data_IF_666345127614
#
_entry.id   IF_666345127614
#
_cell.length_a   1.000
_cell.length_b   1.000
_cell.length_c   1.000
_cell.angle_alpha   90.00
_cell.angle_beta   90.00
_cell.angle_gamma   90.00
#
_symmetry.space_group_name_H-M   'P 1'
#
loop_
_entity.id
_entity.type
_entity.pdbx_description
1 polymer ?
#
# COMPACT_ATOMS: atom_id res chain seq x y z
N UNK A 1 44.74 1.72 20.36
CA UNK A 1 43.38 2.41 19.30
C UNK A 1 42.80 0.57 18.60
N UNK A 2 41.59 -0.35 18.74
CA UNK A 2 41.14 -1.06 17.98
C UNK A 2 40.99 -0.71 16.94
N UNK A 3 41.77 -1.33 15.80
CA UNK A 3 41.76 -1.22 14.50
C UNK A 3 40.54 -1.63 13.78
N UNK A 4 39.57 -1.53 13.23
CA UNK A 4 38.18 -1.93 12.58
C UNK A 4 38.57 -2.86 11.75
N UNK A 5 38.32 -4.30 12.19
CA UNK A 5 38.87 -5.63 11.91
C UNK A 5 37.94 -5.92 10.56
N UNK A 6 37.71 -5.18 9.16
CA UNK A 6 37.57 -5.73 8.27
C UNK A 6 37.81 -7.01 7.88
N UNK A 7 36.96 -8.06 7.58
CA UNK A 7 37.70 -9.15 7.35
C UNK A 7 37.56 -9.24 5.66
N UNK A 8 38.50 -10.18 5.16
CA UNK A 8 38.64 -10.41 3.70
C UNK A 8 37.52 -10.90 2.98
N UNK A 9 36.37 -11.40 3.80
CA UNK A 9 34.95 -11.75 2.82
C UNK A 9 34.03 -10.38 3.01
N UNK A 10 34.20 -9.30 4.24
CA UNK A 10 33.45 -8.50 3.79
C UNK A 10 34.13 -7.20 3.30
N UNK A 11 35.97 -7.21 2.64
CA UNK A 11 35.98 -6.30 1.76
C UNK A 11 35.60 -6.38 0.21
N UNK A 12 35.54 -8.46 0.09
CA UNK A 12 35.09 -8.35 -1.24
C UNK A 12 33.67 -8.09 -1.49
N UNK A 13 32.75 -8.38 -0.37
CA UNK A 13 31.66 -8.13 -0.48
C UNK A 13 31.40 -6.42 -1.03
N UNK A 14 32.25 -5.65 -0.13
CA UNK A 14 32.24 -4.27 -0.47
C UNK A 14 32.85 -3.87 -1.65
N UNK A 15 33.69 -4.34 -2.29
CA UNK A 15 34.10 -4.17 -3.15
C UNK A 15 32.85 -5.02 -4.67
N UNK A 16 32.37 -5.98 -4.22
CA UNK A 16 31.27 -6.21 -5.37
C UNK A 16 29.83 -5.31 -5.21
N UNK A 17 29.89 -4.92 -3.82
CA UNK A 17 28.51 -4.15 -4.15
C UNK A 17 29.26 -3.02 -4.72
N UNK A 18 30.01 -1.94 -4.91
CA UNK A 18 30.43 -0.77 -5.05
C UNK A 18 30.64 -1.15 -6.98
N UNK A 19 30.79 -2.09 -7.06
CA UNK A 19 31.22 -2.37 -8.87
C UNK A 19 29.72 -2.50 -9.57
N UNK A 20 28.41 -2.98 -8.49
CA UNK A 20 27.32 -3.20 -9.22
C UNK A 20 26.27 -2.18 -9.07
N UNK A 21 27.08 -1.10 -7.75
CA UNK A 21 26.36 0.55 -7.12
C UNK A 21 26.83 1.53 -7.83
N UNK A 22 27.68 1.83 -8.61
CA UNK A 22 28.56 2.76 -9.80
C UNK A 22 28.05 4.03 -8.95
N UNK A 23 26.69 4.34 -8.37
CA UNK A 23 26.58 6.05 -8.02
C UNK A 23 26.30 5.38 -6.38
N UNK A 24 26.80 4.39 -5.64
CA UNK A 24 26.85 4.80 -4.12
C UNK A 24 28.02 5.48 -3.85
N UNK A 25 27.31 6.28 -2.69
CA UNK A 25 27.82 7.47 -2.05
C UNK A 25 28.66 6.70 -0.80
N UNK A 26 29.20 7.49 -0.13
CA UNK A 26 30.02 6.91 0.97
C UNK A 26 28.56 6.66 2.29
N UNK A 27 27.50 7.39 2.01
CA UNK A 27 26.84 7.05 3.40
C UNK A 27 25.89 5.39 3.11
N UNK A 28 25.60 4.79 1.46
CA UNK A 28 25.07 3.99 1.10
C UNK A 28 26.04 2.85 1.18
N UNK A 29 27.47 3.27 1.05
CA UNK A 29 28.83 1.99 1.66
C UNK A 29 28.57 1.91 2.92
N UNK A 30 28.43 2.29 3.96
CA UNK A 30 28.16 2.50 5.06
C UNK A 30 27.05 1.57 5.67
N UNK A 31 25.58 1.98 5.45
CA UNK A 31 24.95 0.98 5.01
C UNK A 31 24.43 -0.13 5.09
N UNK A 32 25.72 -0.28 3.66
CA UNK A 32 25.68 -1.68 3.17
C UNK A 32 26.56 -2.89 4.35
N UNK A 33 27.71 -1.55 4.67
CA UNK A 33 28.45 -2.51 5.46
C UNK A 33 27.91 -2.83 7.07
N UNK A 34 26.96 -1.93 7.86
CA UNK A 34 26.24 -2.29 8.90
C UNK A 34 25.28 -3.44 8.42
N UNK A 35 24.74 -3.28 7.47
CA UNK A 35 23.69 -4.58 7.25
C UNK A 35 24.81 -5.98 7.45
N UNK A 36 25.65 -5.93 6.60
CA UNK A 36 26.51 -7.23 6.46
C UNK A 36 27.60 -7.09 7.68
N UNK A 37 27.84 -6.88 8.50
CA UNK A 37 28.93 -6.27 9.63
C UNK A 37 27.51 -6.67 11.25
N UNK A 38 26.82 -6.26 11.18
CA UNK A 38 25.71 -6.27 11.91
C UNK A 38 24.41 -6.86 12.34
N UNK A 39 24.20 -7.28 10.62
CA UNK A 39 23.22 -7.72 10.19
C UNK A 39 21.48 -7.22 10.65
N UNK A 40 22.05 -5.84 10.35
CA UNK A 40 20.56 -4.89 10.52
C UNK A 40 20.19 -4.62 9.00
N UNK A 41 18.76 -4.49 9.26
CA UNK A 41 18.33 -3.72 7.43
C UNK A 41 17.53 -2.42 7.88
N UNK A 42 17.84 -1.17 8.01
CA UNK A 42 17.75 -0.28 8.66
C UNK A 42 16.90 0.05 7.27
N UNK A 43 15.53 0.89 8.10
CA UNK A 43 14.24 1.34 7.37
C UNK A 43 14.49 2.53 7.79
N UNK A 44 14.18 4.06 6.50
CA UNK A 44 13.38 5.18 7.43
C UNK A 44 12.35 5.86 7.43
N UNK A 45 11.52 5.68 8.40
CA UNK A 45 10.12 5.87 8.66
C UNK A 45 10.03 7.97 7.97
N UNK A 46 9.68 7.92 7.07
CA UNK A 46 10.13 9.34 6.59
C UNK A 46 8.80 10.20 7.42
N UNK A 47 7.83 9.69 8.02
CA UNK A 47 6.57 10.76 8.63
C UNK A 47 7.66 11.17 9.95
N UNK A 48 7.92 10.36 10.20
CA UNK A 48 8.73 10.57 12.06
C UNK A 48 10.30 11.12 11.91
N UNK A 49 10.98 10.96 10.35
CA UNK A 49 12.03 11.25 10.13
C UNK A 49 12.92 10.63 10.56
N UNK A 50 12.64 8.94 11.40
CA UNK A 50 13.65 8.26 12.35
C UNK A 50 14.07 7.04 11.29
N UNK A 51 15.31 6.53 11.62
CA UNK A 51 15.73 5.19 11.39
C UNK A 51 15.74 4.21 12.29
N UNK A 52 15.48 3.24 11.96
CA UNK A 52 15.00 2.28 12.86
C UNK A 52 15.54 0.97 12.69
N UNK A 53 16.40 0.16 13.39
CA UNK A 53 17.45 -0.82 13.04
C UNK A 53 16.81 -2.07 11.73
N UNK A 54 15.01 -2.55 12.29
CA UNK A 54 14.48 -3.37 11.08
C UNK A 54 13.13 -3.25 10.86
N UNK A 55 12.17 -3.58 10.31
CA UNK A 55 10.91 -3.19 9.82
C UNK A 55 10.30 -3.52 11.20
N UNK A 56 10.92 -5.14 11.94
CA UNK A 56 9.73 -5.03 12.83
C UNK A 56 9.79 -4.26 14.09
N UNK A 57 11.11 -4.14 13.90
CA UNK A 57 11.09 -2.91 15.40
C UNK A 57 10.26 -1.66 14.95
N UNK A 58 10.43 -0.84 14.00
CA UNK A 58 9.33 -0.16 13.56
C UNK A 58 7.65 -0.31 13.87
N UNK A 59 7.56 -1.67 13.30
CA UNK A 59 6.31 -2.42 13.62
C UNK A 59 5.85 -2.73 14.64
N UNK A 60 6.38 -3.22 15.60
CA UNK A 60 6.35 -3.82 17.16
C UNK A 60 6.06 -2.09 17.88
N UNK A 61 7.13 -1.44 17.54
CA UNK A 61 6.91 0.68 18.14
C UNK A 61 5.48 0.57 18.16
N UNK A 62 5.35 0.96 16.65
CA UNK A 62 3.83 1.28 16.16
C UNK A 62 2.44 0.89 17.04
N UNK A 63 2.96 -0.46 16.70
CA UNK A 63 1.55 -1.30 17.15
C UNK A 63 1.34 -0.97 18.45
N UNK A 64 2.47 -0.99 19.54
CA UNK A 64 2.71 -0.99 20.94
C UNK A 64 2.14 0.53 21.36
N UNK A 65 2.18 1.61 20.64
CA UNK A 65 1.24 2.96 20.61
C UNK A 65 0.28 3.35 19.65
N UNK A 66 -0.82 2.11 19.24
CA UNK A 66 -2.00 2.11 17.98
C UNK A 66 -1.64 2.97 17.75
N UNK A 67 -0.67 3.14 16.37
CA UNK A 67 -0.25 3.85 15.74
C UNK A 67 -0.32 3.51 14.51
N UNK A 68 -0.76 2.04 13.96
CA UNK A 68 -0.95 1.70 13.08
C UNK A 68 -2.13 1.49 12.55
N UNK A 69 -3.68 0.64 13.49
CA UNK A 69 -4.79 1.12 13.09
C UNK A 69 -5.79 0.46 14.16
N UNK A 70 -6.93 1.13 14.15
CA UNK A 70 -8.02 0.68 14.82
C UNK A 70 -8.69 -0.01 14.58
N UNK A 71 -9.53 -0.99 15.02
CA UNK A 71 -10.81 -1.60 14.77
C UNK A 71 -12.08 -0.67 14.77
N UNK A 72 -12.75 -1.00 13.80
CA UNK A 72 -14.16 -0.24 13.61
C UNK A 72 -15.02 -1.37 13.17
N UNK A 73 -16.44 -1.39 14.11
CA UNK A 73 -17.23 -1.97 13.15
C UNK A 73 -18.32 -1.61 12.43
N UNK A 74 -18.09 -1.82 11.28
CA UNK A 74 -18.99 -0.98 9.85
C UNK A 74 -20.39 -1.97 10.17
N UNK A 75 -21.83 -1.60 9.45
CA UNK A 75 -22.66 -1.96 9.01
C UNK A 75 -22.84 -2.15 7.51
N UNK A 76 -22.76 -3.23 7.08
CA UNK A 76 -22.83 -3.07 5.58
C UNK A 76 -24.79 -3.60 5.27
N UNK A 77 -24.82 -2.42 4.79
CA UNK A 77 -26.07 -2.61 4.03
C UNK A 77 -26.24 -3.39 2.93
N UNK A 78 -26.94 -4.59 2.54
CA UNK A 78 -27.41 -4.69 1.35
C UNK A 78 -28.07 -3.77 0.44
N UNK A 79 -28.12 -3.66 -1.12
CA UNK A 79 -28.14 -2.55 -1.67
C UNK A 79 -29.85 -2.80 -2.09
N UNK A 80 -30.81 -2.02 -1.87
CA UNK A 80 -32.41 -2.04 -2.25
C UNK A 80 -32.47 -3.25 -3.56
N UNK A 81 -33.17 -4.07 -2.80
CA UNK A 81 -33.70 -4.98 -3.44
C UNK A 81 -34.32 -4.68 -4.85
N UNK A 82 -34.72 -4.79 -6.17
CA UNK A 82 -35.01 -4.10 -7.50
C UNK A 82 -36.78 -4.50 -6.91
N UNK A 83 -36.93 -5.47 -6.25
CA UNK A 83 -38.15 -6.13 -5.85
C UNK A 83 -38.76 -6.40 -4.24
N UNK A 84 -39.66 -5.61 -3.52
CA UNK A 84 -39.62 -6.58 -2.18
C UNK A 84 -41.28 -6.04 -2.38
N UNK A 85 -41.73 -6.92 -0.61
CA UNK A 85 -42.94 -7.24 -0.45
C UNK A 85 -44.04 -5.87 -0.74
N UNK A 86 -43.35 -4.45 -0.99
CA UNK A 86 -44.01 -3.56 -1.25
C UNK A 86 -44.69 -3.23 -3.24
N UNK A 87 -43.64 -4.14 -3.52
CA UNK A 87 -43.66 -4.01 -5.01
C UNK A 87 -45.56 -4.47 -5.52
N UNK A 88 -45.73 -3.81 -6.56
CA UNK A 88 -46.78 -3.87 -7.15
C UNK A 88 -46.71 -3.66 -8.84
N UNK A 89 -46.19 -3.61 -9.25
CA UNK A 89 -45.56 -3.75 -10.75
C UNK A 89 -44.00 -3.57 -11.07
N UNK A 90 -43.34 -5.12 -11.61
CA UNK A 90 -42.73 -5.48 -12.23
C UNK A 90 -42.66 -4.92 -13.70
N UNK A 91 -41.36 -4.61 -14.23
CA UNK A 91 -40.38 -4.78 -15.16
C UNK A 91 -39.20 -5.98 -15.62
N UNK A 92 -39.92 -6.45 -16.31
CA UNK A 92 -38.68 -7.59 -16.79
C UNK A 92 -37.95 -7.45 -18.02
N UNK A 93 -36.62 -7.39 -18.07
CA UNK A 93 -35.88 -7.51 -19.80
C UNK A 93 -36.13 -8.94 -20.12
N UNK A 94 -36.73 -8.87 -21.62
CA UNK A 94 -36.67 -10.23 -21.98
C UNK A 94 -35.64 -10.74 -22.51
N UNK A 95 -34.58 -10.07 -22.27
CA UNK A 95 -33.15 -10.57 -22.57
C UNK A 95 -32.38 -11.34 -21.44
N UNK A 96 -32.32 -10.30 -20.51
CA UNK A 96 -31.31 -10.64 -19.46
C UNK A 96 -32.54 -10.87 -18.23
N UNK A 97 -33.57 -11.18 -18.73
CA UNK A 97 -34.32 -11.48 -17.16
C UNK A 97 -34.23 -10.51 -15.89
N UNK A 98 -33.33 -9.47 -16.07
CA UNK A 98 -33.61 -8.05 -15.12
C UNK A 98 -34.80 -7.63 -14.70
N UNK A 99 -34.74 -7.88 -13.24
CA UNK A 99 -36.50 -7.45 -13.03
C UNK A 99 -35.94 -5.98 -12.14
N UNK A 100 -37.11 -5.10 -12.66
CA UNK A 100 -37.54 -3.42 -11.86
C UNK A 100 -38.57 -3.88 -11.03
N UNK A 101 -38.63 -3.06 -9.68
CA UNK A 101 -39.54 -2.74 -9.12
C UNK A 101 -39.93 -1.38 -9.08
N UNK A 102 -41.19 -1.39 -9.28
CA UNK A 102 -42.32 0.35 -9.34
C UNK A 102 -41.80 1.36 -8.34
N UNK A 103 -41.78 0.41 -7.20
CA UNK A 103 -41.78 1.07 -5.72
C UNK A 103 -39.99 1.14 -5.36
N UNK A 104 -38.68 0.82 -5.53
CA UNK A 104 -37.42 1.07 -5.35
C UNK A 104 -36.85 1.89 -6.24
N UNK A 105 -37.62 2.28 -7.04
CA UNK A 105 -36.77 3.63 -7.75
C UNK A 105 -38.02 5.10 -7.67
N UNK A 106 -37.62 6.01 -7.23
CA UNK A 106 -37.87 6.98 -7.47
C UNK A 106 -39.24 7.31 -9.13
N UNK A 107 -38.10 7.04 -10.12
CA UNK A 107 -38.76 7.12 -11.28
C UNK A 107 -38.52 5.67 -12.51
N UNK A 108 -39.10 4.43 -12.03
CA UNK A 108 -38.87 2.82 -12.61
C UNK A 108 -38.18 2.97 -13.77
N UNK A 109 -38.84 3.95 -14.91
CA UNK A 109 -38.61 4.16 -16.14
C UNK A 109 -37.05 4.78 -16.96
N UNK A 110 -36.43 5.61 -15.87
CA UNK A 110 -35.50 6.19 -15.46
C UNK A 110 -34.21 5.27 -15.08
N UNK A 111 -34.65 4.55 -14.15
CA UNK A 111 -33.80 3.84 -13.65
C UNK A 111 -33.54 2.22 -14.71
N UNK A 112 -34.69 1.92 -15.25
CA UNK A 112 -34.64 1.23 -16.66
C UNK A 112 -33.46 1.65 -17.83
N UNK A 113 -33.91 2.71 -18.34
CA UNK A 113 -33.08 3.82 -19.05
C UNK A 113 -31.53 3.43 -19.21
N UNK A 114 -31.66 4.10 -17.85
CA UNK A 114 -30.10 3.91 -17.08
C UNK A 114 -29.25 2.51 -17.62
N UNK A 115 -29.99 1.52 -17.06
CA UNK A 115 -29.48 0.39 -16.81
C UNK A 115 -29.45 -0.03 -18.69
N UNK A 116 -30.84 -0.09 -19.20
CA UNK A 116 -30.12 -0.55 -20.91
C UNK A 116 -29.17 -0.13 -21.55
N UNK A 117 -29.07 1.46 -21.17
CA UNK A 117 -27.53 2.39 -21.95
C UNK A 117 -26.40 1.88 -21.62
N UNK A 118 -26.24 1.44 -20.61
CA UNK A 118 -24.94 0.76 -20.07
C UNK A 118 -24.81 -1.19 -20.01
N UNK A 119 -26.01 -1.79 -20.57
CA UNK A 119 -25.51 -3.07 -20.82
C UNK A 119 -25.28 -3.38 -22.07
N UNK A 120 -24.22 -3.90 -22.35
CA UNK A 120 -23.74 -4.69 -23.66
C UNK A 120 -24.53 -5.54 -24.19
N UNK A 121 -25.02 -6.62 -23.29
CA UNK A 121 -25.73 -7.53 -23.74
C UNK A 121 -26.84 -7.08 -24.58
N UNK A 122 -27.70 -5.86 -24.03
CA UNK A 122 -29.07 -5.29 -24.96
C UNK A 122 -28.44 -4.56 -26.28
N UNK A 123 -27.18 -4.42 -25.88
CA UNK A 123 -27.21 -3.04 -26.95
C UNK A 123 -26.76 -4.10 -28.25
N UNK A 124 -25.83 -5.30 -28.54
CA UNK A 124 -25.42 -6.40 -29.03
C UNK A 124 -26.84 -6.75 -29.90
N UNK A 125 -27.13 -7.48 -28.95
CA UNK A 125 -28.53 -8.26 -29.58
C UNK A 125 -29.56 -7.42 -30.53
N UNK A 126 -29.68 -6.02 -30.03
CA UNK A 126 -30.59 -5.76 -31.51
C UNK A 126 -29.63 -4.58 -32.19
N UNK A 127 -28.70 -4.95 -32.74
CA UNK A 127 -28.04 -4.00 -33.56
C UNK A 127 -27.68 -2.81 -33.57
N UNK A 128 -26.90 -2.44 -31.81
CA UNK A 128 -26.60 -1.75 -31.27
C UNK A 128 -27.41 -0.20 -30.85
N UNK A 129 -29.06 -1.34 -30.56
CA UNK A 129 -30.06 -0.27 -30.41
C UNK A 129 -30.50 -0.71 -28.71
N UNK A 130 -30.43 -0.13 -27.76
CA UNK A 130 -31.06 -0.55 -26.38
C UNK A 130 -32.18 -1.12 -26.38
N UNK A 131 -32.73 -1.98 -26.11
CA UNK A 131 -34.13 -2.74 -25.62
C UNK A 131 -35.00 -1.65 -24.76
N UNK A 132 -35.87 -1.27 -25.53
CA UNK A 132 -36.73 -0.17 -24.88
C UNK A 132 -38.10 -1.31 -24.20
N UNK A 133 -38.09 -1.80 -25.04
CA UNK A 133 -39.55 -2.96 -24.17
C UNK A 133 -39.31 -3.86 -23.26
N UNK A 134 -40.00 -4.00 -22.22
CA UNK A 134 -39.65 -4.83 -21.02
C UNK A 134 -40.90 -6.01 -20.83
N UNK A 135 -41.10 -7.00 -20.56
CA UNK A 135 -42.47 -7.38 -20.00
C UNK A 135 -42.64 -6.57 -19.00
N UNK A 136 -44.44 -6.83 -18.41
CA UNK A 136 -44.41 -6.23 -17.42
C UNK A 136 -45.77 -6.81 -16.68
N UNK A 137 -45.64 -6.82 -15.69
CA UNK A 137 -46.66 -7.80 -14.78
C UNK A 137 -47.17 -6.84 -13.24
N UNK A 138 -48.31 -6.77 -12.95
CA UNK A 138 -49.21 -6.47 -11.89
C UNK A 138 -49.51 -7.36 -11.17
N UNK A 139 -49.61 -8.85 -11.90
CA UNK A 139 -50.07 -10.28 -11.19
C UNK A 139 -49.30 -10.10 -9.80
N UNK A 140 -49.67 -10.51 -8.62
CA UNK A 140 -49.10 -10.59 -7.21
C UNK A 140 -48.68 -11.75 -7.34
N UNK A 141 -49.02 -13.07 -7.84
CA UNK A 141 -48.45 -14.28 -8.12
C UNK A 141 -46.73 -14.54 -8.31
N UNK A 142 -47.01 -13.43 -9.51
CA UNK A 142 -45.98 -13.13 -10.55
C UNK A 142 -45.13 -12.42 -9.41
N UNK A 143 -45.44 -11.37 -9.15
CA UNK A 143 -44.16 -10.42 -8.48
C UNK A 143 -43.70 -11.16 -7.27
N UNK A 144 -44.38 -11.87 -6.43
CA UNK A 144 -44.24 -12.84 -5.32
C UNK A 144 -42.82 -13.83 -5.62
N UNK A 145 -42.61 -14.30 -6.77
CA UNK A 145 -41.67 -14.84 -7.03
C UNK A 145 -40.20 -14.06 -7.52
N UNK A 146 -40.28 -12.99 -7.46
CA UNK A 146 -39.03 -11.75 -7.50
C UNK A 146 -39.02 -11.17 -6.23
N UNK A 147 -39.78 -11.34 -5.35
CA UNK A 147 -39.58 -11.16 -3.73
C UNK A 147 -38.32 -11.83 -3.15
N UNK A 148 -37.27 -10.94 -3.32
CA UNK A 148 -36.59 -11.69 -2.04
C UNK A 148 -36.35 -10.88 -0.53
N UNK A 149 -35.92 -12.20 0.14
CA UNK A 149 -35.88 -11.64 1.40
C UNK A 149 -34.87 -10.81 1.67
N UNK A 150 -35.37 -9.79 2.64
CA UNK A 150 -34.14 -8.51 2.86
C UNK A 150 -33.71 -9.25 3.91
N UNK A 151 -32.42 -9.68 3.32
CA UNK A 151 -30.12 -9.72 3.83
C UNK A 151 -31.20 -8.91 5.15
N UNK A 152 -30.47 -9.15 6.17
CA UNK A 152 -29.99 -8.69 7.57
C UNK A 152 -28.72 -7.68 7.16
N UNK A 153 -28.62 -6.05 7.68
CA UNK A 153 -27.31 -6.14 7.54
C UNK A 153 -26.58 -6.25 8.51
N UNK A 154 -25.48 -6.51 7.80
CA UNK A 154 -24.86 -7.86 8.46
C UNK A 154 -23.50 -6.35 9.07
N UNK A 155 -22.88 -6.57 10.35
CA UNK A 155 -22.05 -6.25 11.07
C UNK A 155 -20.52 -7.20 10.41
N UNK A 156 -19.78 -5.76 10.63
CA UNK A 156 -18.41 -6.66 9.99
C UNK A 156 -17.73 -5.66 10.38
N UNK A 157 -16.34 -6.37 11.28
CA UNK A 157 -15.06 -5.20 11.69
C UNK A 157 -14.10 -5.08 10.09
N UNK A 158 -13.97 -3.52 10.37
CA UNK A 158 -13.10 -4.04 9.40
C UNK A 158 -11.38 -2.85 10.67
N UNK A 159 -10.45 -2.57 9.81
CA UNK A 159 -9.50 -2.23 10.25
C UNK A 159 -9.12 -0.86 9.58
N UNK A 160 -9.62 0.43 10.28
CA UNK A 160 -8.73 1.83 9.80
C UNK A 160 -7.12 2.23 10.14
N UNK A 161 -5.99 2.33 8.90
CA UNK A 161 -5.09 2.92 8.85
C UNK A 161 -5.08 4.48 10.01
N UNK A 162 -4.29 4.33 10.86
CA UNK A 162 -4.01 5.60 11.69
C UNK A 162 -3.32 6.68 10.81
N UNK A 163 -2.55 6.02 9.88
CA UNK A 163 -1.61 6.82 9.03
C UNK A 163 -2.74 7.34 7.77
N UNK A 164 -3.32 6.76 7.22
CA UNK A 164 -3.95 7.27 5.79
C UNK A 164 -5.47 7.35 5.99
N UNK A 165 -6.25 7.05 7.18
CA UNK A 165 -7.55 6.66 7.60
C UNK A 165 -8.57 5.70 6.54
N UNK A 166 -7.88 5.00 5.71
CA UNK A 166 -8.39 4.10 4.69
C UNK A 166 -8.75 2.99 5.43
N UNK A 167 -9.76 2.17 5.40
CA UNK A 167 -10.44 1.14 5.96
C UNK A 167 -9.65 -0.19 5.01
N UNK A 168 -9.50 -1.31 5.51
CA UNK A 168 -9.07 -2.47 4.83
C UNK A 168 -9.52 -3.43 5.45
N UNK A 169 -9.82 -4.70 5.05
CA UNK A 169 -10.60 -5.78 5.48
C UNK A 169 -10.02 -6.66 6.78
N UNK A 170 -8.53 -6.62 7.07
CA UNK A 170 -7.83 -7.38 7.48
C UNK A 170 -6.23 -6.32 8.17
N UNK A 171 -5.61 -6.32 9.22
CA UNK A 171 -4.55 -6.28 9.62
C UNK A 171 -3.58 -6.08 8.45
N UNK A 172 -3.57 -7.56 8.09
CA UNK A 172 -2.01 -7.85 7.19
C UNK A 172 -2.84 -6.70 6.27
N UNK A 173 -3.15 -6.62 5.96
CA UNK A 173 -3.94 -5.52 4.42
C UNK A 173 -3.20 -4.31 4.61
N UNK A 174 -3.67 -4.16 6.38
CA UNK A 174 -3.11 -2.21 6.87
C UNK A 174 -1.49 -2.65 6.90
N UNK A 175 -0.81 -3.64 6.84
CA UNK A 175 0.41 -4.01 7.09
C UNK A 175 1.13 -3.65 6.03
N UNK A 176 0.74 -4.38 4.96
CA UNK A 176 0.94 -4.84 3.73
C UNK A 176 0.84 -3.02 2.87
N UNK A 177 -0.18 -2.22 2.56
CA UNK A 177 -0.19 -0.65 2.35
C UNK A 177 0.76 -0.26 3.07
N UNK A 178 1.19 -0.24 4.33
CA UNK A 178 1.93 0.65 5.03
C UNK A 178 3.43 0.01 4.81
N UNK A 179 4.02 -1.07 4.53
CA UNK A 179 5.56 -1.73 3.84
C UNK A 179 5.48 -0.93 2.61
N UNK A 180 4.43 -1.38 1.57
CA UNK A 180 4.81 -0.14 0.29
C UNK A 180 4.75 0.93 0.36
N UNK A 181 3.69 1.92 1.26
CA UNK A 181 3.62 2.75 0.67
C UNK A 181 4.24 3.98 1.78
N UNK A 182 4.80 3.53 3.03
CA UNK A 182 4.94 4.46 4.29
C UNK A 182 6.50 4.73 4.68
N UNK A 183 7.05 3.42 4.26
CA UNK A 183 8.10 3.32 4.13
C UNK A 183 9.69 3.13 3.49
N UNK A 184 10.53 2.99 3.64
CA UNK A 184 12.25 3.38 2.38
C UNK A 184 12.55 3.06 2.64
N UNK A 185 13.74 1.92 1.83
CA UNK A 185 14.59 1.34 2.55
C UNK A 185 15.68 2.43 1.97
N UNK A 186 16.91 2.32 2.82
CA UNK A 186 18.19 3.31 2.88
C UNK A 186 19.45 3.23 1.65
N UNK A 187 18.90 1.46 1.26
CA UNK A 187 20.28 1.32 0.49
C UNK A 187 19.21 1.72 -1.31
N UNK A 188 18.11 1.99 -1.50
CA UNK A 188 17.72 2.72 -2.29
C UNK A 188 17.56 4.46 -2.46
N UNK A 189 18.35 4.79 -1.84
CA UNK A 189 18.38 6.35 -1.17
C UNK A 189 18.93 7.41 -2.92
N UNK A 190 17.55 7.67 -3.52
CA UNK A 190 18.01 8.73 -4.71
C UNK A 190 18.14 9.93 -4.22
N UNK A 191 19.25 10.40 -4.11
CA UNK A 191 19.23 12.14 -3.32
C UNK A 191 19.09 13.39 -4.28
N UNK A 192 17.74 12.85 -4.33
CA UNK A 192 16.95 14.24 -5.73
C UNK A 192 15.96 15.09 -4.77
N UNK A 193 16.06 14.41 -3.53
CA UNK A 193 15.54 15.63 -2.31
C UNK A 193 15.99 16.84 -1.86
N UNK A 194 14.95 17.58 -1.82
CA UNK A 194 15.46 18.82 -1.11
C UNK A 194 15.71 19.07 0.66
N UNK A 195 15.35 17.28 0.97
CA UNK A 195 15.32 17.43 2.70
C UNK A 195 16.61 16.21 2.89
N UNK A 196 17.65 16.34 1.70
CA UNK A 196 18.90 15.40 1.86
C UNK A 196 19.59 15.79 3.16
N UNK A 197 20.01 16.78 3.58
CA UNK A 197 20.66 17.20 4.09
C UNK A 197 19.89 16.40 5.91
N UNK A 198 18.59 16.74 6.05
CA UNK A 198 18.31 16.43 7.09
C UNK A 198 18.48 14.87 7.29
N UNK A 199 18.21 14.11 6.19
CA UNK A 199 18.09 12.70 5.94
C UNK A 199 19.54 12.22 6.21
N UNK A 200 20.66 12.78 5.71
CA UNK A 200 22.00 12.60 5.92
C UNK A 200 22.32 12.69 7.19
N UNK A 201 22.52 13.58 7.70
CA UNK A 201 22.45 13.96 9.63
C UNK A 201 21.64 12.47 9.93
N UNK A 202 20.35 12.39 9.80
CA UNK A 202 19.62 11.49 11.06
C UNK A 202 20.10 10.40 10.37
N UNK A 203 20.61 9.65 9.26
CA UNK A 203 21.51 8.44 8.86
C UNK A 203 22.92 8.84 9.39
N UNK A 204 23.62 9.45 9.62
CA UNK A 204 25.10 9.57 10.24
C UNK A 204 24.86 9.59 11.54
N UNK A 205 23.88 10.06 12.18
CA UNK A 205 23.30 9.36 13.68
C UNK A 205 23.26 8.30 13.96
N UNK A 206 22.48 7.32 13.09
CA UNK A 206 22.25 6.40 13.09
C UNK A 206 23.61 5.86 13.04
N UNK A 207 24.46 5.76 12.18
CA UNK A 207 25.65 5.13 11.97
C UNK A 207 26.59 5.13 13.26
N UNK A 208 26.46 6.23 13.85
CA UNK A 208 27.44 6.89 14.56
C UNK A 208 27.09 5.87 16.36
N UNK A 209 26.18 5.02 15.73
CA UNK A 209 25.30 4.68 17.10
C UNK A 209 25.49 3.17 16.85
N UNK A 210 26.69 2.34 16.10
CA UNK A 210 27.13 1.37 15.63
C UNK A 210 28.92 1.44 15.44
N UNK A 211 28.89 2.72 15.19
CA UNK A 211 30.13 2.47 15.01
C UNK A 211 31.05 4.07 15.88
N UNK A 212 32.00 4.26 16.16
CA UNK A 212 32.74 5.05 17.10
C UNK A 212 33.28 5.71 15.58
N UNK A 213 33.46 6.97 15.72
CA UNK A 213 34.60 8.23 15.43
C UNK A 213 35.65 7.55 14.38
N UNK A 214 36.49 6.95 15.39
CA UNK A 214 37.86 6.33 14.94
C UNK A 214 37.43 4.64 14.15
N UNK A 215 36.21 4.27 14.18
CA UNK A 215 36.23 3.01 13.17
C UNK A 215 35.63 3.43 11.76
N UNK A 216 34.68 4.71 12.16
CA UNK A 216 34.41 5.13 10.93
C UNK A 216 35.17 6.08 10.27
N UNK A 217 36.65 6.43 10.66
CA UNK A 217 37.86 6.67 10.15
C UNK A 217 38.78 6.16 9.58
N UNK A 218 39.05 4.78 10.04
CA UNK A 218 39.57 3.50 9.72
C UNK A 218 38.52 3.04 9.02
N UNK A 219 37.56 3.22 8.32
CA UNK A 219 36.36 2.60 7.42
C UNK A 219 36.88 3.56 6.04
N UNK A 220 37.16 5.08 6.27
CA UNK A 220 37.16 5.50 5.00
C UNK A 220 38.78 5.57 4.74
N UNK A 221 39.86 5.48 5.77
CA UNK A 221 41.05 4.85 5.46
C UNK A 221 41.25 3.59 4.39
N UNK A 222 40.53 2.92 4.96
CA UNK A 222 40.52 1.18 3.77
C UNK A 222 40.21 1.89 3.01
N UNK A 223 38.73 2.49 2.79
CA UNK A 223 38.46 2.66 1.16
C UNK A 223 38.86 3.69 0.65
N UNK A 224 39.63 4.16 0.99
CA UNK A 224 40.40 5.02 0.35
C UNK A 224 42.15 4.58 -0.64
N UNK A 225 42.15 3.40 0.20
CA UNK A 225 43.59 2.61 -0.23
C UNK A 225 43.07 2.21 -1.71
N UNK A 226 42.01 1.73 -2.42
CA UNK A 226 41.68 1.28 -3.14
C UNK A 226 40.88 2.33 -4.13
N UNK A 227 41.86 2.61 -5.04
CA UNK A 227 41.90 3.74 -6.32
C UNK A 227 40.29 3.79 -7.02
N UNK A 228 39.90 2.56 -7.19
CA UNK A 228 38.50 2.03 -7.42
C UNK A 228 37.57 3.14 -7.01
N UNK A 229 37.48 3.48 -5.38
CA UNK A 229 36.91 4.02 -4.64
C UNK A 229 37.03 5.75 -4.01
N UNK A 230 38.32 5.95 -4.58
CA UNK A 230 39.08 7.67 -4.19
C UNK A 230 37.72 8.59 -4.93
N UNK A 231 36.86 8.45 -5.84
CA UNK A 231 36.24 9.37 -6.24
C UNK A 231 34.94 9.26 -5.48
N UNK A 232 34.56 8.50 -4.56
CA UNK A 232 33.35 8.49 -3.55
C UNK A 232 33.45 9.46 -2.61
N UNK A 233 34.86 8.86 -2.18
CA UNK A 233 34.96 9.72 -0.40
C UNK A 233 35.53 11.12 -0.80
N UNK A 234 36.13 11.53 -1.87
CA UNK A 234 36.53 12.81 -2.01
C UNK A 234 34.90 14.05 -1.99
N UNK A 235 34.11 13.13 -2.37
CA UNK A 235 33.04 13.86 -2.28
C UNK A 235 32.58 14.23 -1.04
N UNK A 236 32.89 13.09 -0.02
CA UNK A 236 31.96 13.46 1.49
C UNK A 236 33.61 13.77 2.34
N UNK A 237 34.43 14.16 2.23
CA UNK A 237 36.01 14.80 2.69
C UNK A 237 36.48 16.35 2.31
N UNK A 238 35.48 16.80 1.40
CA UNK A 238 36.01 17.93 0.99
C UNK A 238 34.87 18.68 1.08
#
# INVERSE_FOLDING_TARGET
>A
MAKLNITHDLKEKLVKYLKKNKSADLLSTYLYFIEQKFKLKPILFPREKTIYESLDDLIQKLESENKLWHETEIKIQFGRESVNANTKKIYICPFTGKVFGDNTHPNPQDAIYDWVSRCPENTERIGGLPVKRFLVSEDPEVIKNYVKERKAAIKKVVYSSVITGKLFNSKKAVLDDFKKNHIKSLSLFEVQNQNRFEIDETLLEFIQKYLTEEQITQFVEIMSEHKEFGSYIQIWTG
#
